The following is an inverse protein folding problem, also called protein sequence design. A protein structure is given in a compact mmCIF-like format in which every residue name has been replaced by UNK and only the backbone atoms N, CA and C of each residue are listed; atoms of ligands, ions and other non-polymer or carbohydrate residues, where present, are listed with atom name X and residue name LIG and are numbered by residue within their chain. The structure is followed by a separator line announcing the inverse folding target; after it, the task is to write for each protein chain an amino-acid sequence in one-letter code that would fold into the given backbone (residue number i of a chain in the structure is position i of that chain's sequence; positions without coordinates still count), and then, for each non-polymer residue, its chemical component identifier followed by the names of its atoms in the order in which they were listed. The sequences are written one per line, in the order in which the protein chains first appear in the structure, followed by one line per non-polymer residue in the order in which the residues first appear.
data_IF_683958308323
#
_entry.id   IF_683958308323
#
_cell.length_a   1.000
_cell.length_b   1.000
_cell.length_c   1.000
_cell.angle_alpha   90.00
_cell.angle_beta   90.00
_cell.angle_gamma   90.00
#
_symmetry.space_group_name_H-M   'P 1'
#
loop_
_entity.id
_entity.type
_entity.pdbx_description
1 polymer ?
#
# COMPACT_ATOMS: atom_id res chain seq x y z
N UNK A 1 -27.34 -3.51 44.53
CA UNK A 1 -26.09 -3.42 45.26
C UNK A 1 -24.69 -2.48 44.62
N UNK A 2 -24.52 -1.52 44.91
CA UNK A 2 -23.46 -0.27 44.81
C UNK A 2 -22.40 -1.30 44.81
N UNK A 3 -21.21 -0.95 43.65
CA UNK A 3 -20.19 -1.14 43.86
C UNK A 3 -19.29 -0.25 43.09
N UNK A 4 -18.82 0.73 43.99
CA UNK A 4 -17.88 1.76 43.46
C UNK A 4 -16.27 1.69 43.16
N UNK A 5 -15.83 1.54 41.92
CA UNK A 5 -14.37 1.68 42.04
C UNK A 5 -13.38 2.47 41.57
N UNK A 6 -12.79 2.79 42.48
CA UNK A 6 -11.32 3.92 43.14
C UNK A 6 -10.37 4.19 41.64
N UNK A 7 -11.18 5.67 41.33
CA UNK A 7 -9.86 6.77 40.61
C UNK A 7 -8.47 6.48 41.40
N UNK A 8 -7.71 5.94 40.53
CA UNK A 8 -6.18 6.42 40.93
C UNK A 8 -5.52 7.12 40.30
N UNK A 9 -5.22 8.72 40.67
CA UNK A 9 -4.07 9.58 39.91
C UNK A 9 -3.07 9.13 40.34
N UNK A 10 -2.75 9.74 39.24
CA UNK A 10 -1.09 8.89 38.97
C UNK A 10 0.06 9.30 37.19
N UNK A 11 0.74 10.66 37.72
CA UNK A 11 1.90 11.05 37.66
C UNK A 11 1.66 11.73 36.02
N UNK A 12 1.91 13.18 35.86
CA UNK A 12 2.39 13.75 34.61
C UNK A 12 3.78 13.71 34.70
N UNK A 13 4.63 12.98 33.89
CA UNK A 13 6.12 13.42 34.07
C UNK A 13 6.16 13.85 33.02
N UNK A 14 6.88 14.84 33.08
CA UNK A 14 7.23 15.47 32.23
C UNK A 14 8.64 15.58 31.00
N UNK A 15 8.50 15.16 29.87
CA UNK A 15 9.65 15.27 28.75
C UNK A 15 9.93 16.84 28.53
N UNK A 16 11.10 17.33 28.95
CA UNK A 16 11.91 18.50 28.87
C UNK A 16 13.13 18.92 28.69
N UNK A 17 14.33 18.38 28.45
CA UNK A 17 15.39 18.56 28.25
C UNK A 17 15.95 16.94 28.10
N UNK A 18 16.43 16.88 26.60
CA UNK A 18 17.53 16.31 26.50
C UNK A 18 17.84 16.23 25.10
N UNK A 19 17.68 17.60 23.87
CA UNK A 19 18.17 17.44 22.84
C UNK A 19 19.38 18.48 22.30
N UNK A 20 20.08 18.65 23.77
CA UNK A 20 21.07 19.87 23.23
C UNK A 20 22.49 19.19 23.82
N UNK A 21 22.75 18.30 24.41
CA UNK A 21 23.70 17.60 25.13
C UNK A 21 24.23 16.85 24.44
N UNK A 22 24.03 16.40 22.45
CA UNK A 22 24.73 15.48 22.02
C UNK A 22 25.76 16.13 20.95
N UNK A 23 25.47 17.74 20.76
CA UNK A 23 26.02 18.31 19.66
C UNK A 23 27.78 18.70 19.96
N UNK A 24 28.18 18.52 21.32
CA UNK A 24 29.30 19.30 22.12
C UNK A 24 30.61 17.97 21.95
N UNK A 25 30.21 16.81 21.80
CA UNK A 25 31.33 15.52 22.31
C UNK A 25 32.01 15.12 21.09
N UNK A 26 31.83 15.35 19.88
CA UNK A 26 32.75 15.41 18.49
C UNK A 26 33.53 15.94 18.56
N UNK A 27 34.06 16.96 18.62
CA UNK A 27 35.43 17.51 18.83
C UNK A 27 36.49 17.44 19.61
N UNK A 28 36.10 16.74 20.54
CA UNK A 28 37.34 16.26 21.73
C UNK A 28 38.35 14.68 21.09
N UNK A 29 37.93 14.45 19.94
CA UNK A 29 39.00 13.68 20.10
C UNK A 29 40.24 13.86 18.75
N UNK A 30 41.28 14.50 19.07
CA UNK A 30 42.29 14.73 18.37
C UNK A 30 43.21 13.37 18.67
N UNK A 31 43.88 12.56 17.27
CA UNK A 31 44.62 11.16 17.55
C UNK A 31 45.95 12.11 16.77
N UNK A 32 46.89 11.63 17.62
CA UNK A 32 48.12 11.81 16.96
C UNK A 32 48.69 10.88 15.84
N UNK A 33 48.53 10.88 14.93
CA UNK A 33 49.59 10.08 13.25
C UNK A 33 50.44 11.25 13.38
N UNK A 34 51.62 11.05 13.71
CA UNK A 34 52.94 11.40 12.63
C UNK A 34 52.96 10.66 11.33
N UNK A 35 53.48 11.54 10.41
CA UNK A 35 53.99 11.10 9.10
C UNK A 35 53.98 11.91 8.02
N UNK A 36 54.75 12.09 7.08
CA UNK A 36 55.95 13.06 6.49
C UNK A 36 55.30 14.26 5.78
N UNK A 37 56.23 15.61 6.48
CA UNK A 37 55.51 16.63 5.73
C UNK A 37 56.04 16.44 3.84
N UNK A 38 55.07 17.05 3.59
CA UNK A 38 55.08 17.69 2.01
C UNK A 38 53.94 19.38 2.07
N UNK A 39 55.60 19.94 2.52
CA UNK A 39 54.99 21.58 2.15
C UNK A 39 53.60 22.10 1.38
N UNK A 40 52.60 22.20 1.25
CA UNK A 40 51.88 22.89 0.46
C UNK A 40 52.30 24.48 1.23
N UNK A 41 52.12 25.27 -0.01
CA UNK A 41 51.95 26.92 0.75
C UNK A 41 50.64 26.97 0.72
N UNK A 42 49.76 27.39 2.34
CA UNK A 42 48.53 27.81 2.88
C UNK A 42 48.76 29.12 2.18
N UNK A 43 47.75 29.53 1.08
CA UNK A 43 47.07 31.02 1.31
C UNK A 43 46.10 31.16 2.50
N UNK A 44 46.88 32.09 3.13
CA UNK A 44 46.27 32.27 4.77
C UNK A 44 45.22 32.71 3.78
N UNK A 45 43.83 32.34 3.71
CA UNK A 45 42.36 33.15 3.75
C UNK A 45 42.71 34.83 4.32
N UNK A 46 42.07 35.92 4.37
CA UNK A 46 41.97 37.27 4.13
C UNK A 46 40.83 37.35 5.43
N UNK A 47 39.86 35.97 5.68
CA UNK A 47 38.85 36.06 6.26
C UNK A 47 39.56 35.28 7.44
N UNK A 48 40.34 34.46 8.64
CA UNK A 48 40.71 33.88 8.80
C UNK A 48 41.73 35.11 10.21
N UNK A 49 42.16 35.75 9.53
CA UNK A 49 42.85 37.07 9.69
C UNK A 49 42.17 37.89 10.60
N UNK A 50 41.24 37.94 9.79
CA UNK A 50 39.73 39.12 10.56
C UNK A 50 38.88 38.58 11.27
N UNK A 51 39.07 37.39 11.64
CA UNK A 51 38.54 36.62 12.97
C UNK A 51 39.22 36.61 13.92
N UNK A 52 40.28 35.98 14.01
CA UNK A 52 41.65 36.48 14.85
C UNK A 52 41.31 38.09 15.85
N UNK A 53 41.31 39.23 14.92
CA UNK A 53 41.17 40.60 15.31
C UNK A 53 40.41 40.75 15.92
N UNK A 54 39.66 40.03 15.41
CA UNK A 54 38.08 40.29 16.10
C UNK A 54 37.52 39.86 17.54
N UNK A 55 38.38 38.68 17.46
CA UNK A 55 38.72 38.08 19.17
C UNK A 55 39.34 39.16 19.65
N UNK A 56 40.14 39.25 19.82
CA UNK A 56 41.60 40.48 20.67
C UNK A 56 40.76 41.77 20.36
N UNK A 57 39.45 42.15 20.44
CA UNK A 57 39.14 43.00 20.56
C UNK A 57 38.67 43.44 21.93
N UNK A 58 38.27 44.81 22.75
CA UNK A 58 37.78 45.20 24.32
C UNK A 58 36.41 45.30 24.00
N UNK A 59 35.63 44.15 24.57
CA UNK A 59 34.74 43.60 25.16
C UNK A 59 33.16 45.24 24.74
N UNK A 60 33.60 46.19 24.97
CA UNK A 60 33.31 47.54 24.87
C UNK A 60 32.84 47.64 23.75
N UNK A 61 34.42 47.81 22.31
CA UNK A 61 34.51 47.85 20.93
C UNK A 61 33.63 46.80 20.47
N UNK A 62 33.98 45.65 20.82
CA UNK A 62 33.39 44.51 20.28
C UNK A 62 31.58 44.50 20.13
N UNK A 63 31.16 45.09 20.91
CA UNK A 63 29.55 45.36 21.23
C UNK A 63 29.26 46.71 20.18
N UNK A 64 29.87 47.73 19.94
CA UNK A 64 30.04 48.56 19.21
C UNK A 64 29.65 48.62 17.61
N UNK A 65 30.89 47.61 17.50
CA UNK A 65 31.37 47.28 15.91
C UNK A 65 30.22 46.49 15.52
N UNK A 66 29.73 45.30 16.39
CA UNK A 66 28.20 44.51 16.39
C UNK A 66 27.76 45.43 16.02
N UNK A 67 27.00 46.42 16.99
CA UNK A 67 26.12 47.03 16.57
C UNK A 67 25.88 47.73 15.16
N UNK A 68 26.93 48.49 15.11
CA UNK A 68 27.12 49.32 13.77
C UNK A 68 26.77 48.09 12.36
N UNK A 69 27.26 47.34 13.04
CA UNK A 69 27.21 46.15 11.84
C UNK A 69 26.38 45.17 11.37
N UNK A 70 25.69 45.36 12.48
CA UNK A 70 24.62 44.08 12.09
C UNK A 70 23.76 44.89 12.65
N UNK A 71 22.98 46.04 12.55
CA UNK A 71 21.92 47.13 13.26
C UNK A 71 21.38 47.54 12.25
N UNK A 72 22.33 48.38 10.92
CA UNK A 72 22.40 48.70 9.66
C UNK A 72 21.59 47.57 8.52
N UNK A 73 21.99 46.13 9.05
CA UNK A 73 21.85 45.30 8.21
C UNK A 73 20.38 44.31 8.38
N UNK A 74 20.15 44.39 9.62
CA UNK A 74 18.91 43.94 10.18
C UNK A 74 17.69 44.36 9.56
N UNK A 75 18.14 46.51 9.83
CA UNK A 75 17.21 47.31 9.26
C UNK A 75 17.28 46.94 7.60
N UNK A 76 17.99 46.65 6.50
CA UNK A 76 17.84 46.52 5.59
C UNK A 76 17.40 45.58 4.78
N UNK A 77 17.52 44.60 5.68
CA UNK A 77 17.21 42.88 5.42
C UNK A 77 15.51 42.98 5.88
N UNK A 78 15.16 44.02 6.69
CA UNK A 78 13.78 44.12 7.17
C UNK A 78 12.91 45.35 6.39
N UNK A 79 13.74 45.94 6.08
CA UNK A 79 13.17 46.89 4.62
C UNK A 79 12.80 46.19 3.08
N UNK A 80 13.54 45.26 2.73
CA UNK A 80 14.04 44.47 1.71
C UNK A 80 12.81 42.76 1.48
N UNK A 81 12.49 42.82 2.91
CA UNK A 81 11.82 41.79 3.30
C UNK A 81 9.84 41.88 3.34
N UNK A 82 9.95 43.52 4.29
CA UNK A 82 8.40 44.07 4.33
C UNK A 82 7.47 44.14 2.79
N UNK A 83 7.84 44.58 1.40
CA UNK A 83 7.40 44.33 0.41
C UNK A 83 6.79 43.35 0.03
N UNK A 84 7.97 42.07 0.40
CA UNK A 84 7.26 40.44 -0.17
C UNK A 84 6.40 40.25 0.44
N UNK A 85 6.20 40.21 1.69
CA UNK A 85 5.43 39.60 2.71
C UNK A 85 4.00 40.45 2.25
N UNK A 86 4.17 42.46 1.85
CA UNK A 86 3.17 42.94 2.04
C UNK A 86 2.44 42.14 0.49
N UNK A 87 3.33 41.95 -0.64
CA UNK A 87 2.96 41.36 -1.89
C UNK A 87 1.76 39.81 -1.95
N UNK A 88 2.61 38.82 -0.63
CA UNK A 88 2.53 37.76 -0.80
C UNK A 88 0.70 38.19 0.01
N UNK A 89 0.57 38.73 0.81
CA UNK A 89 -0.48 38.64 2.16
C UNK A 89 -1.42 39.53 0.61
N UNK A 90 -0.88 40.74 -0.06
CA UNK A 90 -2.45 41.08 -0.89
C UNK A 90 -2.91 40.10 -2.22
N UNK A 91 -1.67 38.79 -2.45
CA UNK A 91 -1.94 37.95 -3.24
C UNK A 91 -3.16 36.76 -2.84
N UNK A 92 -2.81 36.36 -1.76
CA UNK A 92 -3.40 36.09 -0.71
C UNK A 92 -5.39 35.99 -0.08
N UNK A 93 -5.07 37.35 -0.67
CA UNK A 93 -6.87 37.97 0.15
C UNK A 93 -7.28 37.86 -1.67
N UNK A 94 -6.79 37.72 -2.21
CA UNK A 94 -7.97 37.54 -3.88
C UNK A 94 -8.50 36.09 -3.88
N UNK A 95 -9.36 35.73 -4.95
CA UNK A 95 -10.01 34.31 -4.79
C UNK A 95 -8.85 33.40 -6.12
N UNK A 96 -8.31 34.11 -6.71
CA UNK A 96 -6.77 33.44 -7.56
C UNK A 96 -6.10 32.99 -6.85
N UNK A 97 -5.82 33.90 -5.74
CA UNK A 97 -4.63 33.51 -5.00
C UNK A 97 -4.77 32.26 -3.83
N UNK A 98 -6.25 32.43 -3.59
CA UNK A 98 -6.69 30.95 -2.61
C UNK A 98 -5.99 29.84 -3.32
N UNK A 99 -7.37 29.69 -4.62
CA UNK A 99 -7.10 28.88 -5.58
C UNK A 99 -5.48 28.78 -6.04
N UNK A 100 -4.81 29.19 -5.80
CA UNK A 100 -3.10 28.91 -6.33
C UNK A 100 -2.63 28.44 -5.34
N UNK A 101 -2.75 29.14 -3.69
CA UNK A 101 -2.34 28.60 -2.72
C UNK A 101 -2.60 27.07 -2.30
N UNK A 102 -4.17 26.73 -2.54
CA UNK A 102 -4.44 25.13 -2.44
C UNK A 102 -3.93 24.32 -3.40
N UNK A 103 -3.57 24.71 -4.63
CA UNK A 103 -2.74 23.75 -5.63
C UNK A 103 -1.65 23.95 -5.29
N UNK A 104 -0.88 24.53 -4.59
CA UNK A 104 0.36 24.57 -4.37
C UNK A 104 0.55 23.73 -3.63
N UNK A 105 -0.60 23.27 -1.85
CA UNK A 105 -0.16 22.26 -1.48
C UNK A 105 -0.70 20.88 -1.63
N UNK A 106 -1.20 20.96 -2.64
CA UNK A 106 -1.45 19.76 -3.42
C UNK A 106 -0.05 19.36 -4.00
N UNK A 107 0.81 20.28 -5.13
CA UNK A 107 1.53 20.08 -5.63
C UNK A 107 2.73 19.69 -4.56
N UNK A 108 2.44 20.03 -3.68
CA UNK A 108 4.19 19.90 -2.59
C UNK A 108 3.61 19.13 -1.80
N UNK A 109 2.68 18.18 -1.95
CA UNK A 109 1.52 16.76 -1.32
C UNK A 109 1.82 17.24 0.34
N UNK A 110 0.89 18.73 0.47
CA UNK A 110 0.96 19.17 1.53
C UNK A 110 -0.59 18.98 1.93
N UNK A 111 -1.16 17.52 2.28
CA UNK A 111 -2.53 17.26 2.41
C UNK A 111 -3.21 17.72 3.92
N UNK A 112 -2.73 18.07 4.69
CA UNK A 112 -3.11 18.60 5.64
C UNK A 112 -3.50 20.40 5.52
N UNK A 113 -2.52 20.97 4.65
CA UNK A 113 -2.87 22.38 4.65
C UNK A 113 -4.10 22.73 3.59
N UNK A 114 -4.13 21.58 2.34
CA UNK A 114 -4.96 21.61 1.77
C UNK A 114 -6.38 21.49 2.19
N UNK A 115 -6.76 20.78 3.38
CA UNK A 115 -7.80 20.62 3.97
C UNK A 115 -8.11 21.20 4.25
N UNK A 116 -6.71 22.03 5.04
CA UNK A 116 -7.68 23.14 5.99
C UNK A 116 -8.38 24.38 5.67
N UNK A 117 -7.87 24.47 3.97
CA UNK A 117 -8.53 25.24 3.12
C UNK A 117 -10.06 24.73 2.47
N UNK A 118 -9.98 23.32 2.30
CA UNK A 118 -10.96 23.13 1.57
C UNK A 118 -11.38 21.61 2.76
N UNK A 119 -12.81 22.42 2.77
CA UNK A 119 -13.25 20.43 3.38
C UNK A 119 -14.07 20.13 2.38
N UNK A 120 -13.91 18.68 2.33
CA UNK A 120 -14.27 17.63 1.42
C UNK A 120 -15.76 17.45 1.61
N UNK A 121 -16.55 17.98 2.69
CA UNK A 121 -17.82 17.43 2.81
C UNK A 121 -18.00 15.89 3.26
N UNK A 122 -17.23 15.11 3.54
CA UNK A 122 -17.22 13.51 3.77
C UNK A 122 -16.99 13.42 4.95
N UNK A 123 -17.60 12.07 5.96
CA UNK A 123 -17.08 12.06 7.28
C UNK A 123 -15.73 11.83 6.98
N UNK A 124 -15.35 12.06 8.96
CA UNK A 124 -13.92 12.28 8.93
C UNK A 124 -13.52 9.94 9.31
N UNK A 125 -14.31 9.15 9.21
CA UNK A 125 -14.12 8.05 8.70
C UNK A 125 -13.66 7.39 7.47
N UNK A 126 -14.03 8.50 5.94
CA UNK A 126 -13.92 8.18 4.40
C UNK A 126 -12.81 9.09 4.30
N UNK A 127 -11.81 9.98 5.30
CA UNK A 127 -10.47 10.62 5.09
C UNK A 127 -9.42 9.91 5.43
N UNK A 128 -9.40 8.70 5.07
CA UNK A 128 -8.49 7.86 5.76
C UNK A 128 -6.58 8.45 4.55
N UNK A 129 -7.69 8.62 3.46
CA UNK A 129 -6.73 8.35 2.29
C UNK A 129 -6.48 10.00 1.68
N UNK A 130 -7.09 11.38 2.47
CA UNK A 130 -6.50 12.61 2.82
C UNK A 130 -5.65 12.90 3.72
N UNK A 131 -4.39 12.30 3.18
CA UNK A 131 -3.04 12.74 4.11
C UNK A 131 -1.56 13.11 3.44
N UNK A 132 -0.85 13.52 4.06
CA UNK A 132 0.26 13.80 3.65
C UNK A 132 0.91 12.73 3.13
N UNK A 133 1.51 11.56 4.33
CA UNK A 133 1.43 10.16 3.45
C UNK A 133 1.04 9.65 1.92
N UNK A 134 -0.27 9.59 2.12
CA UNK A 134 -0.39 8.91 0.99
C UNK A 134 -0.29 9.88 -0.05
N UNK A 135 -0.53 11.35 0.26
CA UNK A 135 -0.17 12.58 -1.14
C UNK A 135 1.13 12.40 -1.35
N UNK A 136 2.31 12.85 -1.17
CA UNK A 136 3.17 12.37 -0.92
C UNK A 136 3.95 11.06 -1.80
N UNK A 137 3.12 10.04 -1.19
CA UNK A 137 3.87 9.01 -1.84
C UNK A 137 2.84 9.08 -3.86
N UNK A 138 2.57 9.35 -4.03
CA UNK A 138 2.21 9.34 -5.46
C UNK A 138 3.22 10.01 -6.64
N UNK A 139 3.40 8.83 -7.07
CA UNK A 139 4.70 9.15 -8.19
C UNK A 139 4.82 10.17 -9.04
N UNK A 140 3.29 10.71 -9.29
CA UNK A 140 3.55 12.38 -10.21
C UNK A 140 2.16 12.95 -9.72
N UNK A 141 2.19 14.14 -9.05
CA UNK A 141 1.74 15.02 -8.42
C UNK A 141 0.79 16.40 -9.29
N UNK A 142 -0.44 16.67 -9.27
CA UNK A 142 -0.47 17.57 -10.40
C UNK A 142 1.11 18.66 -10.09
N UNK A 143 0.64 19.72 -11.46
CA UNK A 143 1.77 20.69 -11.84
C UNK A 143 0.86 22.26 -12.42
N UNK A 144 0.83 22.82 -11.73
CA UNK A 144 0.27 24.20 -11.53
C UNK A 144 0.90 24.96 -13.18
N UNK A 145 -0.07 25.14 -14.20
CA UNK A 145 0.66 25.27 -15.47
C UNK A 145 -0.08 27.10 -15.45
N UNK A 146 -1.14 27.25 -15.31
CA UNK A 146 -1.77 28.57 -15.11
C UNK A 146 -3.02 28.59 -14.14
N UNK A 147 -2.92 30.04 -13.28
CA UNK A 147 -4.14 29.93 -12.97
C UNK A 147 -5.44 31.61 -13.58
N UNK A 148 -6.20 31.78 -13.87
CA UNK A 148 -6.72 32.33 -14.41
C UNK A 148 -7.55 33.53 -13.09
N UNK A 149 -7.60 34.94 -14.30
CA UNK A 149 -8.46 35.70 -13.43
C UNK A 149 -9.70 35.36 -12.86
N UNK A 150 -10.27 36.07 -11.54
CA UNK A 150 -11.38 35.69 -10.98
C UNK A 150 -12.98 36.23 -11.83
N UNK A 151 -13.34 35.06 -12.54
CA UNK A 151 -14.85 36.11 -13.11
C UNK A 151 -16.53 35.73 -12.14
N UNK A 152 -16.82 36.56 -12.47
CA UNK A 152 -18.59 36.71 -11.76
C UNK A 152 -18.94 35.29 -11.91
N UNK A 153 -19.46 34.35 -11.13
CA UNK A 153 -20.04 33.19 -11.03
C UNK A 153 -22.06 33.34 -11.68
N UNK A 154 -22.04 33.01 -13.03
CA UNK A 154 -23.71 33.42 -13.19
C UNK A 154 -24.57 33.01 -12.39
N UNK A 155 -24.61 32.39 -11.84
CA UNK A 155 -25.24 31.58 -10.62
C UNK A 155 -25.47 32.24 -9.70
N UNK A 156 -24.39 33.04 -8.61
CA UNK A 156 -24.22 33.60 -7.47
C UNK A 156 -24.06 34.56 -7.65
N UNK A 157 -23.64 35.77 -6.94
CA UNK A 157 -23.19 37.07 -6.79
C UNK A 157 -22.09 37.33 -6.17
N UNK A 158 -22.80 36.58 -4.50
CA UNK A 158 -21.39 35.99 -3.52
C UNK A 158 -20.49 35.08 -4.03
N UNK A 159 -20.66 34.81 -5.29
CA UNK A 159 -19.34 33.58 -6.12
C UNK A 159 -18.90 34.02 -6.76
N UNK A 160 -17.24 33.83 -6.60
CA UNK A 160 -16.51 33.73 -8.39
C UNK A 160 -16.24 32.43 -8.91
N UNK A 161 -16.13 32.60 -9.89
CA UNK A 161 -15.36 30.98 -10.48
C UNK A 161 -13.48 31.26 -10.89
N UNK A 162 -12.84 30.36 -10.97
CA UNK A 162 -11.48 30.48 -11.04
C UNK A 162 -10.67 29.71 -11.94
N UNK A 163 -10.48 29.28 -13.24
CA UNK A 163 -10.27 28.76 -13.94
C UNK A 163 -8.57 28.25 -13.75
N UNK A 164 -8.35 26.76 -13.49
CA UNK A 164 -7.32 26.55 -13.45
C UNK A 164 -6.65 25.91 -14.80
N UNK A 165 -5.45 25.69 -14.87
CA UNK A 165 -4.93 25.04 -15.87
C UNK A 165 -4.01 23.96 -15.56
N UNK A 166 -4.07 22.98 -15.38
CA UNK A 166 -3.53 22.10 -14.39
C UNK A 166 -2.62 20.85 -15.15
N UNK A 167 -1.58 20.22 -15.03
CA UNK A 167 -0.89 19.00 -16.29
C UNK A 167 -0.71 17.87 -14.47
N UNK A 168 -0.69 16.62 -15.21
CA UNK A 168 -0.59 15.18 -14.12
C UNK A 168 0.01 14.28 -15.07
N UNK A 169 0.99 13.52 -15.09
CA UNK A 169 1.90 12.50 -15.98
C UNK A 169 1.82 12.96 -17.34
N UNK A 170 2.14 14.17 -17.82
CA UNK A 170 2.19 14.59 -19.03
C UNK A 170 0.76 14.96 -19.92
N UNK A 171 -0.47 14.82 -19.30
CA UNK A 171 -1.90 15.12 -19.30
C UNK A 171 -2.40 16.59 -18.82
N UNK A 172 -2.82 17.24 -19.92
CA UNK A 172 -3.31 18.74 -19.30
C UNK A 172 -4.37 18.54 -19.46
N UNK A 173 -5.39 19.57 -17.93
CA UNK A 173 -7.04 19.19 -17.51
C UNK A 173 -6.92 20.82 -17.32
N UNK A 174 -8.52 20.77 -17.23
CA UNK A 174 -9.07 22.14 -16.52
C UNK A 174 -10.07 22.28 -15.47
N UNK A 175 -9.40 22.73 -15.04
CA UNK A 175 -10.54 22.83 -13.33
C UNK A 175 -11.09 24.28 -13.41
N UNK A 176 -12.31 24.30 -12.78
CA UNK A 176 -13.37 25.68 -12.10
C UNK A 176 -13.00 25.34 -11.06
N UNK A 177 -12.68 26.22 -10.29
CA UNK A 177 -13.17 26.55 -8.70
C UNK A 177 -14.22 27.20 -8.63
N UNK A 178 -14.83 27.24 -8.12
CA UNK A 178 -16.56 28.03 -7.04
C UNK A 178 -15.57 28.45 -5.42
N UNK A 179 -15.48 30.04 -5.95
CA UNK A 179 -14.81 30.86 -4.90
C UNK A 179 -16.19 31.48 -4.04
N UNK A 180 -16.14 30.93 -2.91
CA UNK A 180 -17.48 32.09 -1.70
C UNK A 180 -16.57 33.09 -1.29
N UNK A 181 -17.23 34.07 -1.10
CA UNK A 181 -17.06 35.41 -0.45
C UNK A 181 -17.91 34.95 1.02
N UNK A 182 -17.19 35.03 2.14
CA UNK A 182 -17.89 34.96 3.94
C UNK A 182 -17.48 35.91 4.07
N UNK A 183 -18.37 36.19 5.18
CA UNK A 183 -17.76 37.53 6.17
C UNK A 183 -16.70 36.97 6.97
N UNK A 184 -15.42 37.80 6.97
CA UNK A 184 -14.28 37.68 7.81
C UNK A 184 -14.08 37.30 9.16
N UNK A 185 -13.53 36.70 9.65
CA UNK A 185 -13.76 36.30 11.15
C UNK A 185 -12.59 36.51 11.73
N UNK A 186 -12.23 36.80 12.85
CA UNK A 186 -11.45 37.36 13.32
C UNK A 186 -9.90 35.94 13.12
N UNK A 187 -8.96 36.50 13.14
CA UNK A 187 -7.96 35.20 12.22
C UNK A 187 -7.87 34.61 11.39
N UNK A 188 -8.90 34.74 10.13
CA UNK A 188 -8.86 34.29 8.83
C UNK A 188 -8.05 35.26 7.96
N UNK A 189 -7.28 34.75 7.10
CA UNK A 189 -6.02 35.60 6.25
C UNK A 189 -6.99 36.02 5.01
N UNK A 190 -8.20 35.28 4.24
CA UNK A 190 -8.88 35.92 3.34
C UNK A 190 -10.31 35.97 3.68
N UNK A 191 -11.23 36.54 3.18
CA UNK A 191 -12.75 36.53 3.17
C UNK A 191 -13.07 35.51 2.03
N UNK A 192 -12.20 34.31 0.88
CA UNK A 192 -12.62 34.11 -0.13
C UNK A 192 -12.31 32.44 0.38
N UNK A 193 -12.97 31.95 0.13
CA UNK A 193 -13.08 30.19 0.31
C UNK A 193 -13.55 29.61 -0.84
N UNK A 194 -12.52 28.28 -1.01
CA UNK A 194 -12.95 27.33 -1.92
C UNK A 194 -14.10 26.54 -1.56
N UNK A 195 -15.21 26.38 -2.31
CA UNK A 195 -16.34 25.94 -2.30
C UNK A 195 -16.30 24.21 -2.76
N UNK A 196 -15.70 23.96 -4.15
CA UNK A 196 -14.79 22.58 -4.26
C UNK A 196 -13.66 22.52 -4.57
N UNK A 197 -13.37 21.27 -3.98
CA UNK A 197 -11.83 21.14 -3.84
C UNK A 197 -11.79 19.83 -5.05
N UNK A 198 -10.36 19.87 -5.25
CA UNK A 198 -10.18 18.34 -6.27
C UNK A 198 -9.96 17.38 -4.93
N UNK A 199 -11.34 16.19 -5.29
CA UNK A 199 -11.43 15.10 -4.52
C UNK A 199 -11.99 14.20 -5.43
N UNK A 200 -11.14 13.25 -5.79
CA UNK A 200 -12.08 12.31 -6.24
C UNK A 200 -12.14 10.69 -5.59
N UNK A 201 -13.74 10.21 -5.85
CA UNK A 201 -13.95 9.37 -5.31
C UNK A 201 -13.47 8.08 -6.01
N UNK A 202 -12.94 6.83 -5.61
CA UNK A 202 -12.40 5.51 -6.25
C UNK A 202 -13.18 4.69 -5.86
N UNK A 203 -13.97 3.66 -6.38
CA UNK A 203 -14.22 2.44 -5.91
C UNK A 203 -13.28 1.46 -6.03
N UNK A 204 -12.94 0.68 -4.95
CA UNK A 204 -11.84 -0.35 -4.92
C UNK A 204 -12.29 -1.47 -4.64
N UNK A 205 -12.17 -2.91 -5.38
CA UNK A 205 -13.00 -3.71 -5.15
C UNK A 205 -11.76 -5.14 -4.74
N UNK A 206 -12.31 -6.78 -4.74
CA UNK A 206 -11.28 -7.25 -5.18
C UNK A 206 -12.23 -8.56 -4.68
N UNK A 207 -11.41 -9.59 -5.70
CA UNK A 207 -11.39 -11.23 -5.55
C UNK A 207 -10.32 -11.44 -4.69
N UNK A 208 -10.43 -12.36 -3.23
CA UNK A 208 -9.16 -12.59 -2.59
C UNK A 208 -8.42 -11.93 -2.12
N UNK A 209 -8.61 -10.71 -2.11
CA UNK A 209 -7.95 -9.48 -1.41
C UNK A 209 -8.95 -8.76 -0.72
N UNK A 210 -8.36 -8.69 0.79
CA UNK A 210 -9.51 -8.14 1.26
C UNK A 210 -9.11 -7.06 2.32
N UNK A 211 -7.72 -6.50 1.93
CA UNK A 211 -6.72 -5.33 2.38
C UNK A 211 -6.17 -4.64 1.19
N UNK A 212 -5.76 -3.52 1.19
CA UNK A 212 -4.62 -2.87 0.54
C UNK A 212 -4.41 -1.73 0.94
N UNK A 213 -3.36 -1.09 0.58
CA UNK A 213 -2.34 -0.09 1.06
C UNK A 213 -2.40 1.05 -0.07
N UNK A 214 -2.65 2.25 0.10
CA UNK A 214 -1.86 3.27 -0.51
C UNK A 214 -0.87 4.06 0.10
N UNK A 215 0.30 4.42 0.00
CA UNK A 215 1.30 5.20 0.80
C UNK A 215 1.58 4.92 2.21
N UNK A 216 1.05 3.23 2.09
CA UNK A 216 1.40 2.51 3.35
C UNK A 216 0.27 2.69 4.52
N UNK A 217 -0.97 3.53 4.13
CA UNK A 217 -1.99 3.49 4.60
C UNK A 217 -3.09 2.35 4.10
N UNK A 218 -3.09 1.68 5.09
CA UNK A 218 -3.91 0.16 4.83
C UNK A 218 -5.85 0.51 4.83
N UNK A 219 -6.05 -0.15 3.94
CA UNK A 219 -7.73 -0.23 3.97
C UNK A 219 -8.72 -1.25 3.59
N UNK A 220 -9.82 -1.77 3.96
CA UNK A 220 -10.49 -2.78 3.28
C UNK A 220 -10.56 -3.04 1.57
N UNK A 221 -11.27 -3.82 1.10
CA UNK A 221 -11.07 -4.05 -0.24
C UNK A 221 -12.99 -4.23 -0.08
N UNK A 222 -13.83 -3.50 -1.27
CA UNK A 222 -15.10 -4.13 -1.10
C UNK A 222 -15.07 -5.74 -2.21
N UNK A 223 -16.73 -6.66 -1.30
CA UNK A 223 -16.39 -7.31 -1.88
C UNK A 223 -16.21 -7.83 -3.06
N UNK A 224 -16.89 -7.21 -3.90
CA UNK A 224 -16.81 -7.76 -5.52
C UNK A 224 -16.61 -6.12 -6.06
N UNK A 225 -16.90 -6.21 -7.43
CA UNK A 225 -17.24 -5.11 -8.60
C UNK A 225 -18.49 -4.82 -8.75
N UNK A 226 -19.40 -5.47 -7.75
CA UNK A 226 -21.09 -4.86 -7.77
C UNK A 226 -21.51 -3.89 -6.24
N UNK A 227 -20.28 -4.49 -5.27
CA UNK A 227 -20.22 -4.06 -4.26
C UNK A 227 -18.90 -3.18 -3.81
N UNK A 228 -18.14 -2.50 -4.67
CA UNK A 228 -16.93 -1.87 -4.33
C UNK A 228 -17.05 -0.72 -2.88
N UNK A 229 -15.71 -0.75 -2.06
CA UNK A 229 -15.99 0.08 -1.10
C UNK A 229 -15.40 1.40 -1.83
N UNK A 230 -15.91 2.69 -1.27
CA UNK A 230 -15.20 4.53 -2.25
C UNK A 230 -14.47 4.38 -0.96
N UNK A 231 -13.63 4.96 -1.69
CA UNK A 231 -12.61 6.05 -1.18
C UNK A 231 -12.20 7.49 -2.13
N UNK A 232 -12.20 8.32 -1.21
CA UNK A 232 -11.57 10.16 -1.49
C UNK A 232 -10.03 9.91 -1.33
N UNK A 233 -9.83 10.47 -2.94
CA UNK A 233 -8.26 11.04 -2.82
C UNK A 233 -7.86 11.97 -3.57
N UNK A 234 -6.82 12.68 -3.04
CA UNK A 234 -6.33 13.91 -4.02
C UNK A 234 -6.08 13.26 -5.55
N UNK A 235 -6.00 14.34 -6.66
CA UNK A 235 -5.27 13.77 -8.12
C UNK A 235 -3.79 13.49 -7.88
N UNK A 236 -3.41 12.27 -8.62
CA UNK A 236 -2.31 11.91 -8.47
C UNK A 236 -2.03 10.85 -9.29
N UNK A 237 -1.02 10.25 -9.42
CA UNK A 237 -1.11 8.95 -9.36
C UNK A 237 -0.47 7.96 -8.78
N UNK A 238 -0.95 7.07 -8.19
CA UNK A 238 -0.96 5.87 -6.89
C UNK A 238 -0.13 4.85 -7.29
N UNK A 239 0.05 4.18 -6.29
CA UNK A 239 0.23 2.71 -6.52
C UNK A 239 -0.41 1.98 -5.34
N UNK A 240 -1.71 1.26 -5.82
CA UNK A 240 -2.51 0.16 -4.73
C UNK A 240 -2.26 -1.32 -4.88
N UNK A 241 -1.67 -1.18 -3.54
CA UNK A 241 -0.97 -2.42 -3.36
C UNK A 241 -1.86 -3.36 -3.01
N UNK A 242 -2.11 -4.71 -2.78
CA UNK A 242 -2.77 -5.44 -2.28
C UNK A 242 -2.07 -6.22 -0.55
N UNK A 243 -3.05 -6.39 0.28
CA UNK A 243 -2.36 -6.60 2.01
C UNK A 243 -2.92 -7.84 2.34
N UNK A 244 -2.39 -7.95 3.45
CA UNK A 244 -3.10 -9.26 4.10
C UNK A 244 -3.25 -10.92 3.42
N UNK A 245 -2.70 -10.59 1.98
CA UNK A 245 -2.43 -11.40 1.38
C UNK A 245 -2.23 -13.38 1.95
N UNK A 246 -3.03 -14.37 1.71
CA UNK A 246 -2.36 -15.27 2.84
C UNK A 246 -1.15 -16.41 1.76
N UNK A 247 -0.80 -17.07 2.73
CA UNK A 247 0.01 -17.61 1.70
C UNK A 247 0.44 -18.57 0.24
N UNK A 248 -0.95 -18.43 -0.26
CA UNK A 248 -1.76 -19.47 -0.99
C UNK A 248 -2.30 -18.57 -2.21
N UNK A 249 -2.22 -17.31 -2.03
CA UNK A 249 -2.40 -16.47 -2.76
C UNK A 249 -1.75 -15.35 -3.14
N UNK A 250 -2.13 -15.10 -4.70
CA UNK A 250 -1.17 -14.05 -5.41
C UNK A 250 -2.06 -12.78 -5.99
N UNK A 251 -1.91 -11.68 -5.83
CA UNK A 251 -2.32 -10.49 -6.33
C UNK A 251 -1.12 -9.69 -6.95
N UNK A 252 -1.60 -8.59 -7.69
CA UNK A 252 -0.77 -7.45 -8.33
C UNK A 252 -0.65 -6.13 -7.74
N UNK A 253 -0.30 -5.51 -7.63
CA UNK A 253 -0.47 -4.11 -6.89
C UNK A 253 -1.03 -2.98 -8.79
N UNK A 254 -1.69 -2.48 -8.86
CA UNK A 254 -2.29 -1.66 -9.32
C UNK A 254 -1.57 0.11 -9.44
N UNK A 255 -1.37 0.11 -10.44
CA UNK A 255 -0.83 1.55 -10.57
C UNK A 255 -2.16 2.31 -11.55
N UNK A 256 -2.53 3.51 -10.61
CA UNK A 256 -4.21 4.09 -11.17
C UNK A 256 -3.43 5.87 -11.18
N UNK A 257 -4.09 6.65 -12.13
CA UNK A 257 -4.08 7.87 -12.48
C UNK A 257 -5.46 8.36 -12.32
N UNK A 258 -5.48 8.71 -11.08
CA UNK A 258 -6.63 9.92 -10.39
C UNK A 258 -6.29 11.20 -10.67
N UNK A 259 -7.27 11.91 -11.69
CA UNK A 259 -7.00 12.98 -12.09
C UNK A 259 -8.78 13.42 -11.69
N UNK A 260 -8.90 14.92 -12.10
CA UNK A 260 -10.21 15.65 -11.57
C UNK A 260 -11.62 14.98 -12.49
N UNK A 261 -12.26 14.68 -11.69
CA UNK A 261 -13.14 13.30 -12.48
C UNK A 261 -14.55 13.96 -12.46
N UNK A 262 -14.83 15.46 -11.82
CA UNK A 262 -15.71 16.28 -12.55
C UNK A 262 -16.17 16.27 -13.76
N UNK A 263 -14.88 16.57 -14.94
CA UNK A 263 -15.47 16.66 -16.44
C UNK A 263 -14.35 16.23 -17.27
N UNK A 264 -13.98 15.00 -17.10
CA UNK A 264 -13.28 14.26 -18.17
C UNK A 264 -14.31 13.78 -19.02
N UNK A 265 -14.78 14.10 -20.45
CA UNK A 265 -15.27 13.63 -21.60
C UNK A 265 -14.89 12.12 -21.73
N UNK A 266 -13.63 11.49 -21.33
CA UNK A 266 -13.65 10.21 -21.03
C UNK A 266 -13.86 9.26 -19.83
N UNK A 267 -14.96 8.56 -20.18
CA UNK A 267 -16.17 8.73 -19.04
C UNK A 267 -15.44 6.95 -18.44
N UNK A 268 -14.18 6.89 -18.01
CA UNK A 268 -13.82 5.61 -16.87
C UNK A 268 -13.44 6.50 -15.67
N UNK A 269 -14.72 6.33 -14.80
CA UNK A 269 -13.91 6.71 -13.61
C UNK A 269 -12.75 5.63 -12.97
N UNK A 270 -11.85 6.38 -13.13
CA UNK A 270 -10.74 5.54 -12.04
C UNK A 270 -10.98 4.41 -11.29
N UNK A 271 -11.20 3.22 -10.89
CA UNK A 271 -11.26 2.22 -10.01
C UNK A 271 -10.54 1.53 -10.15
N UNK A 272 -10.48 0.55 -9.30
CA UNK A 272 -9.30 -0.71 -8.63
C UNK A 272 -9.85 -2.02 -8.52
N UNK A 273 -9.76 -3.01 -9.35
CA UNK A 273 -10.66 -4.33 -8.71
C UNK A 273 -8.71 -5.10 -8.89
N UNK A 274 -8.66 -5.55 -7.23
CA UNK A 274 -7.31 -6.73 -7.38
C UNK A 274 -7.98 -7.85 -7.57
N UNK A 275 -7.61 -8.84 -8.87
CA UNK A 275 -7.80 -10.28 -8.58
C UNK A 275 -6.88 -11.10 -8.12
N UNK A 276 -7.28 -11.87 -7.10
CA UNK A 276 -6.34 -12.76 -6.31
C UNK A 276 -6.44 -14.30 -6.54
N UNK A 277 -4.99 -14.62 -7.41
CA UNK A 277 -5.15 -16.14 -7.82
C UNK A 277 -4.87 -17.21 -7.07
N UNK A 278 -5.09 -18.13 -6.89
CA UNK A 278 -4.46 -19.52 -6.66
C UNK A 278 -3.28 -19.60 -6.79
N UNK A 279 -2.22 -19.78 -5.63
CA UNK A 279 -0.60 -20.03 -6.22
C UNK A 279 -0.21 -20.86 -6.75
N UNK A 280 0.73 -21.21 -6.99
CA UNK A 280 2.31 -22.30 -6.93
C UNK A 280 1.39 -23.12 -5.84
N UNK A 281 2.47 -22.82 -5.08
CA UNK A 281 2.38 -23.01 -3.59
C UNK A 281 1.46 -24.08 -3.39
N UNK A 282 -0.51 -23.42 -3.22
CA UNK A 282 -1.31 -24.42 -2.68
C UNK A 282 -1.15 -25.53 -3.92
N UNK A 283 -1.08 -25.27 -5.21
CA UNK A 283 -0.87 -26.63 -5.85
C UNK A 283 0.53 -27.68 -5.77
N UNK A 284 1.50 -27.20 -4.81
CA UNK A 284 2.78 -28.26 -4.20
C UNK A 284 2.07 -28.82 -3.05
N UNK A 285 1.13 -28.14 -2.31
CA UNK A 285 0.52 -28.67 -1.01
C UNK A 285 -0.60 -29.75 -1.63
N UNK A 286 -1.26 -29.32 -2.64
CA UNK A 286 -2.25 -31.04 -3.23
C UNK A 286 -1.59 -31.49 -3.98
N UNK A 287 -0.09 -31.65 -4.57
CA UNK A 287 0.44 -32.38 -5.03
C UNK A 287 0.54 -33.46 -4.23
N UNK A 288 1.83 -32.87 -2.50
CA UNK A 288 1.81 -33.34 -1.63
C UNK A 288 0.48 -34.39 -0.60
N UNK A 289 -0.38 -33.46 -0.75
CA UNK A 289 -1.50 -34.51 0.29
C UNK A 289 -1.91 -35.85 -0.75
N UNK A 290 -1.84 -35.45 -2.81
CA UNK A 290 -2.37 -36.32 -3.36
C UNK A 290 -1.20 -37.85 -2.73
N UNK A 291 0.48 -37.52 -3.29
CA UNK A 291 1.34 -38.35 -2.68
C UNK A 291 1.12 -39.35 -1.11
N UNK A 292 0.43 -38.07 -0.47
CA UNK A 292 0.26 -38.48 1.17
C UNK A 292 -0.65 -40.03 0.84
N UNK A 293 -2.20 -39.42 0.24
CA UNK A 293 -3.23 -40.44 0.82
C UNK A 293 -2.81 -41.71 -0.54
N UNK A 294 -1.96 -41.62 -2.16
CA UNK A 294 -1.58 -42.61 -2.47
C UNK A 294 -1.20 -43.31 -1.64
N UNK A 295 0.26 -43.07 -0.99
CA UNK A 295 1.03 -43.74 -0.25
C UNK A 295 0.16 -44.56 1.12
N UNK A 296 -1.02 -43.55 1.36
CA UNK A 296 -1.67 -44.44 2.59
C UNK A 296 -1.84 -45.57 2.20
N UNK A 297 -2.84 -45.54 0.89
CA UNK A 297 -3.63 -46.72 0.10
C UNK A 297 -2.88 -47.37 -0.01
N UNK A 298 -1.83 -47.68 -0.40
CA UNK A 298 -0.70 -48.63 -0.80
C UNK A 298 0.18 -49.29 0.66
N UNK A 299 -0.09 -49.23 1.86
CA UNK A 299 0.38 -49.65 2.93
C UNK A 299 -0.90 -50.23 3.48
N UNK A 300 -0.05 -51.44 3.70
CA UNK A 300 -1.11 -52.77 4.37
C UNK A 300 -1.62 -51.83 5.97
N UNK A 301 -2.85 -52.52 6.53
CA UNK A 301 -3.48 -52.27 7.60
C UNK A 301 -4.47 -50.40 6.71
N UNK A 302 -3.30 -49.33 6.58
CA UNK A 302 -4.23 -47.74 6.56
C UNK A 302 -5.05 -48.23 4.98
N UNK A 303 -4.41 -49.21 4.11
CA UNK A 303 -5.40 -49.63 2.81
C UNK A 303 -6.70 -49.80 3.03
N UNK A 304 -7.13 -50.22 4.29
CA UNK A 304 -8.76 -50.54 4.76
C UNK A 304 -9.52 -49.15 5.28
N UNK A 305 -8.83 -48.09 5.02
CA UNK A 305 -9.43 -46.18 5.10
C UNK A 305 -10.70 -46.66 3.90
N UNK A 306 -11.42 -46.04 4.56
CA UNK A 306 -12.63 -45.54 3.62
C UNK A 306 -12.35 -44.23 1.97
N UNK A 307 -11.13 -43.72 2.17
CA UNK A 307 -10.76 -42.82 1.40
C UNK A 307 -10.34 -43.83 0.19
N UNK A 308 -9.81 -45.10 0.55
CA UNK A 308 -9.06 -45.50 -0.54
C UNK A 308 -9.97 -46.45 -1.62
N UNK A 309 -9.65 -47.12 -2.97
CA UNK A 309 -10.17 -47.77 -3.66
C UNK A 309 -10.47 -48.74 -3.20
N UNK A 310 -12.00 -49.64 -3.47
CA UNK A 310 -12.06 -50.87 -3.11
C UNK A 310 -11.13 -52.14 -3.32
N UNK A 311 -10.64 -51.66 -4.63
CA UNK A 311 -9.39 -52.60 -5.09
C UNK A 311 -8.32 -52.82 -4.11
N UNK A 312 -8.16 -51.73 -3.41
CA UNK A 312 -6.80 -52.32 -2.61
C UNK A 312 -7.32 -52.02 -1.24
N UNK A 313 -8.43 -52.38 -0.97
CA UNK A 313 -8.87 -52.75 0.23
C UNK A 313 -9.92 -54.06 1.00
N UNK A 314 -8.80 -55.26 0.03
CA UNK A 314 -9.28 -56.42 0.26
C UNK A 314 -8.41 -57.12 1.58
N UNK A 315 -8.63 -57.99 1.77
CA UNK A 315 -8.32 -59.07 3.23
C UNK A 315 -7.25 -59.95 2.74
N UNK A 316 -7.76 -60.21 1.82
CA UNK A 316 -6.58 -61.41 0.55
C UNK A 316 -5.15 -60.58 0.02
N UNK A 317 -5.16 -59.58 0.14
CA UNK A 317 -4.28 -58.56 -0.16
C UNK A 317 -2.94 -59.05 0.87
N UNK A 318 -1.76 -59.65 0.19
CA UNK A 318 -0.65 -59.88 0.52
C UNK A 318 0.43 -58.54 0.59
N UNK A 319 1.03 -57.78 -0.63
CA UNK A 319 1.38 -56.72 -0.55
C UNK A 319 0.75 -55.23 -1.71
N UNK A 320 1.36 -54.69 -1.39
CA UNK A 320 0.62 -53.09 -1.71
C UNK A 320 1.91 -52.28 -1.95
N UNK A 321 2.33 -51.63 -2.80
CA UNK A 321 3.33 -50.99 -3.39
C UNK A 321 3.00 -49.61 -3.82
N UNK A 322 2.93 -48.25 -3.76
CA UNK A 322 3.01 -47.10 -4.57
C UNK A 322 4.08 -47.47 -5.70
N UNK A 323 4.45 -47.73 -7.15
CA UNK A 323 4.82 -47.78 -7.93
C UNK A 323 5.41 -46.55 -8.71
N UNK A 324 4.10 -45.57 -8.70
CA UNK A 324 4.31 -44.32 -9.17
C UNK A 324 3.16 -43.77 -8.26
N UNK A 325 3.72 -42.57 -8.20
CA UNK A 325 3.39 -40.81 -7.30
C UNK A 325 2.66 -40.29 -8.19
N UNK A 326 1.73 -39.34 -8.52
CA UNK A 326 1.67 -38.26 -9.01
C UNK A 326 2.66 -37.32 -9.35
N UNK A 327 3.40 -36.99 -10.92
CA UNK A 327 4.24 -35.99 -10.93
C UNK A 327 3.80 -34.43 -11.30
N UNK A 328 2.71 -34.95 -11.50
CA UNK A 328 2.44 -33.24 -12.10
C UNK A 328 0.78 -32.85 -11.02
N UNK A 329 0.55 -31.58 -11.20
CA UNK A 329 -1.06 -31.63 -10.93
C UNK A 329 -1.51 -30.24 -11.95
N UNK A 330 -2.92 -30.34 -12.50
CA UNK A 330 -3.22 -29.62 -13.04
C UNK A 330 -4.29 -29.04 -12.39
N UNK A 331 -5.01 -27.56 -12.85
CA UNK A 331 -6.03 -26.88 -12.05
C UNK A 331 -7.20 -27.77 -12.66
N UNK A 332 -8.57 -28.24 -11.73
CA UNK A 332 -9.76 -29.01 -12.50
C UNK A 332 -10.57 -28.08 -12.74
N UNK A 333 -11.86 -28.62 -13.12
CA UNK A 333 -13.04 -27.89 -13.44
C UNK A 333 -13.63 -27.00 -12.70
N UNK A 334 -13.71 -26.80 -11.30
CA UNK A 334 -13.57 -26.45 -10.58
C UNK A 334 -12.64 -25.40 -9.78
N UNK A 335 -12.96 -24.41 -9.01
CA UNK A 335 -11.98 -23.60 -8.24
C UNK A 335 -11.18 -24.28 -7.38
N UNK A 336 -10.05 -24.30 -6.67
CA UNK A 336 -9.33 -24.87 -5.94
C UNK A 336 -9.23 -26.44 -5.69
N UNK A 337 -9.96 -26.93 -7.09
CA UNK A 337 -9.93 -28.36 -7.58
C UNK A 337 -8.82 -28.69 -8.53
N UNK A 338 -7.52 -29.76 -7.79
CA UNK A 338 -6.59 -30.11 -9.02
C UNK A 338 -6.42 -31.42 -9.22
N UNK A 339 -6.48 -31.84 -10.51
CA UNK A 339 -5.73 -33.07 -10.66
C UNK A 339 -4.58 -33.55 -11.06
N UNK A 340 -4.15 -34.32 -10.13
CA UNK A 340 -2.68 -35.46 -10.52
C UNK A 340 -2.87 -35.99 -11.87
N UNK A 341 -1.71 -36.14 -12.20
CA UNK A 341 -1.44 -37.23 -13.39
C UNK A 341 -1.50 -38.38 -12.56
N UNK A 342 -1.14 -39.65 -13.58
CA UNK A 342 -1.68 -41.16 -12.95
C UNK A 342 -0.84 -41.35 -12.01
N UNK A 343 -1.30 -41.99 -10.82
CA UNK A 343 -0.57 -42.96 -10.04
C UNK A 343 -0.81 -44.28 -10.52
N UNK A 344 0.46 -45.05 -9.98
CA UNK A 344 0.41 -46.70 -9.70
C UNK A 344 0.23 -47.11 -8.60
N UNK A 345 -0.60 -47.92 -8.32
CA UNK A 345 -0.46 -49.26 -7.04
C UNK A 345 -0.26 -50.54 -7.62
N UNK A 346 1.13 -51.06 -7.15
CA UNK A 346 1.20 -52.91 -7.43
C UNK A 346 0.46 -53.75 -6.35
N UNK A 347 -0.64 -54.17 -6.94
CA UNK A 347 -1.20 -55.25 -5.67
C UNK A 347 -0.84 -56.53 -5.80
N UNK A 348 -0.62 -57.46 -4.81
CA UNK A 348 -0.12 -58.93 -5.06
C UNK A 348 -0.98 -59.82 -3.74
N UNK A 349 -1.94 -60.19 -4.40
CA UNK A 349 -3.14 -61.15 -4.02
C UNK A 349 -2.53 -62.49 -2.85
N UNK A 350 -3.08 -62.65 -2.06
CA UNK A 350 -2.82 -64.11 -0.80
C UNK A 350 -3.24 -65.07 -1.40
N UNK A 351 -4.60 -65.54 -2.73
CA UNK A 351 -5.04 -66.26 -3.30
C UNK A 351 -4.33 -67.17 -4.36
N UNK A 352 -3.17 -66.48 -4.86
CA UNK A 352 -2.21 -67.36 -5.66
C UNK A 352 -1.49 -68.68 -5.47
N UNK A 353 -2.20 -69.69 -6.05
CA UNK A 353 -1.68 -70.90 -5.93
C UNK A 353 -0.74 -71.01 -6.31
N UNK A 354 0.65 -71.64 -5.53
CA UNK A 354 1.83 -72.33 -5.43
C UNK A 354 2.76 -71.58 -6.38
N UNK A 355 2.62 -71.20 -7.50
CA UNK A 355 3.53 -70.29 -8.43
C UNK A 355 3.04 -68.86 -8.08
N UNK A 356 3.18 -68.08 -7.17
CA UNK A 356 3.33 -66.62 -6.78
C UNK A 356 2.28 -65.76 -7.88
N UNK A 357 1.43 -65.61 -7.27
CA UNK A 357 0.56 -64.43 -8.12
C UNK A 357 1.13 -63.53 -8.47
N UNK A 358 0.79 -62.89 -10.01
CA UNK A 358 1.97 -61.67 -10.66
C UNK A 358 1.12 -60.55 -10.41
N UNK A 359 1.81 -59.44 -9.80
CA UNK A 359 1.78 -58.37 -9.16
C UNK A 359 0.18 -57.45 -10.16
N UNK A 360 -0.51 -57.21 -10.28
CA UNK A 360 -0.96 -56.42 -11.00
C UNK A 360 -1.15 -54.76 -10.60
N UNK A 361 -1.00 -54.01 -11.58
CA UNK A 361 -1.10 -52.38 -11.51
C UNK A 361 -2.39 -52.29 -11.30
N UNK A 362 -2.90 -50.81 -10.56
CA UNK A 362 -4.25 -50.30 -10.42
C UNK A 362 -3.44 -48.87 -10.73
N UNK A 363 -4.09 -48.38 -12.06
CA UNK A 363 -4.02 -46.79 -12.69
C UNK A 363 -5.07 -46.34 -11.50
N UNK A 364 -4.57 -44.82 -10.80
CA UNK A 364 -5.37 -44.30 -9.90
C UNK A 364 -5.55 -43.25 -10.18
N UNK A 365 -6.31 -42.79 -10.59
CA UNK A 365 -6.66 -41.50 -10.74
C UNK A 365 -6.51 -40.54 -9.22
N UNK A 366 -5.71 -39.37 -9.17
CA UNK A 366 -5.98 -38.55 -8.19
C UNK A 366 -6.90 -37.09 -8.42
N UNK A 367 -7.45 -36.99 -7.34
CA UNK A 367 -8.44 -35.40 -7.41
C UNK A 367 -7.89 -34.92 -6.10
N UNK A 368 -7.71 -33.82 -5.69
CA UNK A 368 -7.45 -33.20 -4.52
C UNK A 368 -8.27 -31.54 -4.20
N UNK A 369 -9.05 -30.95 -3.57
CA UNK A 369 -10.43 -30.17 -3.34
C UNK A 369 -9.62 -29.41 -2.22
N UNK A 370 -9.35 -28.29 -2.37
CA UNK A 370 -9.18 -27.39 -1.11
C UNK A 370 -9.79 -26.70 -0.90
N UNK A 371 -10.31 -26.62 0.53
CA UNK A 371 -11.77 -25.73 0.91
C UNK A 371 -11.24 -24.23 0.72
N UNK A 372 -12.29 -23.91 0.58
CA UNK A 372 -12.53 -22.24 0.37
C UNK A 372 -13.34 -22.09 1.29
N UNK A 373 -12.88 -20.39 1.48
CA UNK A 373 -14.00 -19.52 2.20
C UNK A 373 -15.06 -18.95 1.52
N UNK A 374 -15.45 -17.99 1.84
CA UNK A 374 -16.63 -17.36 1.00
C UNK A 374 -16.45 -16.45 0.12
N UNK A 375 -14.80 -15.94 0.44
CA UNK A 375 -14.13 -15.02 -0.08
C UNK A 375 -13.26 -15.64 -1.29
N UNK A 376 -13.62 -16.67 -1.34
CA UNK A 376 -12.52 -17.79 -2.30
C UNK A 376 -10.98 -18.03 -1.41
N UNK A 377 -10.80 -17.82 -0.60
CA UNK A 377 -9.37 -17.98 0.10
C UNK A 377 -9.21 -18.84 1.09
N UNK A 378 -8.32 -19.91 0.59
CA UNK A 378 -7.86 -21.37 1.54
C UNK A 378 -7.69 -21.23 2.70
N UNK A 379 -8.77 -22.40 3.04
CA UNK A 379 -9.24 -22.32 4.85
C UNK A 379 -7.88 -22.98 5.08
N UNK A 380 -7.11 -22.18 6.38
CA UNK A 380 -6.03 -23.09 6.87
C UNK A 380 -6.24 -24.18 8.39
N UNK A 381 -5.45 -25.11 8.58
CA UNK A 381 -5.27 -25.44 10.09
C UNK A 381 -4.66 -24.63 10.91
N UNK A 382 -4.71 -25.04 11.78
CA UNK A 382 -4.10 -24.33 13.11
C UNK A 382 -2.47 -24.04 12.48
N UNK A 383 -1.80 -24.85 11.82
CA UNK A 383 -0.83 -24.94 11.28
C UNK A 383 -0.04 -23.97 10.18
N UNK A 384 -1.25 -23.26 9.91
CA UNK A 384 -1.25 -22.86 8.44
C UNK A 384 -1.04 -23.21 7.62
N UNK A 385 -1.53 -24.52 7.36
CA UNK A 385 -2.03 -25.44 5.71
C UNK A 385 -2.97 -25.36 5.19
N UNK A 386 -3.00 -25.74 3.92
CA UNK A 386 -4.18 -25.75 3.55
C UNK A 386 -5.26 -27.17 4.05
N UNK A 387 -6.50 -26.70 4.16
CA UNK A 387 -7.02 -27.93 4.31
C UNK A 387 -7.39 -28.40 3.17
N UNK A 388 -7.11 -29.75 2.47
CA UNK A 388 -7.29 -30.62 1.40
C UNK A 388 -7.63 -31.63 1.81
N UNK A 389 -8.79 -31.96 0.97
CA UNK A 389 -9.73 -33.38 0.60
C UNK A 389 -8.94 -34.15 -0.73
N UNK A 390 -8.47 -35.51 -0.78
CA UNK A 390 -8.21 -36.25 -1.96
C UNK A 390 -9.58 -37.37 -1.98
N UNK A 391 -9.96 -37.27 -3.03
CA UNK A 391 -10.27 -38.54 -3.49
C UNK A 391 -9.29 -39.19 -4.53
N UNK A 392 -9.62 -40.58 -4.38
CA UNK A 392 -8.96 -41.67 -5.38
C UNK A 392 -9.51 -42.49 -6.25
N UNK A 393 -9.91 -42.66 -7.37
CA UNK A 393 -10.24 -43.54 -7.92
C UNK A 393 -9.80 -44.05 -8.97
N UNK A 394 -10.48 -45.36 -9.70
CA UNK A 394 -10.04 -45.97 -10.63
C UNK A 394 -10.72 -45.89 -11.41
N UNK A 395 -10.26 -45.70 -13.18
CA UNK A 395 -10.75 -45.30 -14.17
C UNK A 395 -11.56 -46.70 -14.63
N UNK A 396 -12.99 -46.52 -14.71
CA UNK A 396 -13.92 -47.85 -14.90
C UNK A 396 -13.38 -47.98 -16.23
N UNK A 397 -13.04 -49.13 -16.42
CA UNK A 397 -13.01 -49.70 -18.05
C UNK A 397 -14.69 -49.49 -18.83
N UNK A 398 -14.51 -48.57 -18.90
CA UNK A 398 -16.21 -49.19 -20.15
C UNK A 398 -15.38 -49.52 -21.44
N UNK A 399 -15.74 -50.34 -21.87
CA UNK A 399 -15.42 -51.14 -22.80
C UNK A 399 -16.11 -50.40 -23.92
N UNK A 400 -15.29 -50.03 -24.63
CA UNK A 400 -15.71 -49.14 -26.03
C UNK A 400 -14.98 -50.41 -26.56
N UNK A 401 -16.16 -51.28 -26.92
CA UNK A 401 -16.29 -52.49 -28.02
C UNK A 401 -16.50 -51.65 -29.20
N UNK A 402 -15.37 -51.50 -30.14
CA UNK A 402 -15.67 -51.09 -31.56
C UNK A 402 -16.69 -51.92 -32.03
N UNK A 403 -18.05 -50.96 -32.18
CA UNK A 403 -19.05 -51.95 -33.20
C UNK A 403 -18.26 -52.08 -34.59
N UNK A 404 -18.33 -52.96 -35.03
CA UNK A 404 -18.00 -53.64 -36.61
C UNK A 404 -18.64 -52.90 -37.31
#
# INVERSE_FOLDING_TARGET
MRGAVRLRSGGVVGYHHTIVSEYVKVVSMGTQMSGPQYGVPMTQSKLGWWLVSFMRMDPKRRKKLIAILFLPSLIFFSILMTPVVWVVEMIQGTPDGEVRQYLTYLAEGDAASALAMVDPGIPNDQRQFLTNEVLSSASARLEIESVGEPEYSTSDIHSKTVTAVLRMNGHRFTHIFTVDRREKREGDSSVWKIRDGLFVTIPVSGTRVNEFSVGGVVAPVGADQTTPTEYVLFPGVYSFKPEGLGAYVDASSATVVIEDGARSSSYETASVHFDGTLNAELRGEALRAMHGAVQECATLGTNMKAGCPSEVRSANISELIASTLPATVENGSKEGSYVGSDAVISVRDTSGTALGAQPRDLIIKTTATVALSDAGVPVTDIDGKPVISVTLSIPSSSGDSPSS
#
